data_IF_919844975475
#
_entry.id   IF_919844975475
#
_cell.length_a   1.000
_cell.length_b   1.000
_cell.length_c   1.000
_cell.angle_alpha   90.00
_cell.angle_beta   90.00
_cell.angle_gamma   90.00
#
_symmetry.space_group_name_H-M   'P 1'
#
loop_
_entity.id
_entity.type
_entity.pdbx_description
1 polymer ?
#
# COMPACT_ATOMS: atom_id res chain seq x y z
N UNK A 1 5.99 -16.98 -10.76
CA UNK A 1 7.06 -15.86 -10.16
C UNK A 1 6.73 -14.48 -10.93
N UNK A 2 5.88 -13.38 -10.37
CA UNK A 2 5.87 -12.23 -10.75
C UNK A 2 6.92 -11.38 -10.40
N UNK A 3 7.38 -10.44 -10.92
CA UNK A 3 7.98 -9.16 -10.36
C UNK A 3 7.75 -7.77 -11.04
N UNK A 4 7.27 -6.52 -10.16
CA UNK A 4 6.77 -5.53 -10.61
C UNK A 4 7.88 -4.56 -10.52
N UNK A 5 7.69 -3.54 -11.45
CA UNK A 5 8.95 -2.27 -11.38
C UNK A 5 7.65 -1.24 -10.97
N UNK A 6 7.96 -0.95 -9.75
CA UNK A 6 7.14 0.59 -9.29
C UNK A 6 8.51 1.51 -8.79
N UNK A 7 7.80 3.13 -8.91
CA UNK A 7 8.88 4.04 -8.26
C UNK A 7 10.51 3.48 -8.50
N UNK A 8 10.88 3.54 -10.00
CA UNK A 8 12.52 2.56 -9.79
C UNK A 8 12.75 1.66 -9.16
N UNK A 9 11.89 0.89 -8.08
CA UNK A 9 12.33 0.01 -7.61
C UNK A 9 11.63 -1.75 -7.91
N UNK A 10 12.58 -2.82 -8.10
CA UNK A 10 12.30 -3.78 -8.37
C UNK A 10 11.67 -4.84 -7.05
N UNK A 11 10.18 -5.00 -7.19
CA UNK A 11 9.54 -5.72 -6.25
C UNK A 11 9.84 -6.90 -6.65
N UNK A 12 9.47 -8.52 -5.82
CA UNK A 12 9.31 -9.58 -6.28
C UNK A 12 10.55 -10.60 -5.44
N UNK A 13 10.98 -11.46 -5.98
CA UNK A 13 9.72 -12.97 -6.86
C UNK A 13 8.65 -12.49 -6.03
N UNK A 14 7.33 -12.61 -6.05
CA UNK A 14 6.04 -13.21 -5.79
C UNK A 14 5.35 -14.41 -6.50
N UNK A 15 4.79 -14.80 -5.87
CA UNK A 15 3.66 -16.23 -6.36
C UNK A 15 2.74 -15.45 -6.81
N UNK A 16 1.71 -15.90 -7.87
CA UNK A 16 0.73 -15.23 -8.45
C UNK A 16 -0.31 -15.47 -7.19
N UNK A 17 -0.44 -16.79 -6.84
CA UNK A 17 -1.52 -17.10 -5.99
C UNK A 17 -1.61 -16.43 -4.63
N UNK A 18 -0.36 -15.18 -4.31
CA UNK A 18 -0.29 -14.14 -3.11
C UNK A 18 -0.35 -13.12 -3.69
N UNK A 19 -0.57 -12.49 -5.06
CA UNK A 19 -0.73 -11.69 -5.45
C UNK A 19 -2.07 -10.80 -6.16
N UNK A 20 -2.13 -9.67 -5.61
CA UNK A 20 -3.14 -8.80 -6.78
C UNK A 20 -2.46 -7.19 -7.31
N UNK A 21 -1.93 -7.38 -8.57
CA UNK A 21 -1.42 -5.96 -9.22
C UNK A 21 -2.82 -5.26 -9.26
N UNK A 22 -2.73 -4.62 -8.13
CA UNK A 22 -4.52 -3.75 -8.46
C UNK A 22 -4.61 -2.65 -9.67
N UNK A 23 -3.51 -1.56 -9.06
CA UNK A 23 -3.52 -0.95 -10.22
C UNK A 23 -3.44 -1.50 -11.71
N UNK A 24 -2.97 -1.93 -12.00
CA UNK A 24 -2.69 -2.38 -13.53
C UNK A 24 -3.92 -3.22 -14.01
N UNK A 25 -4.87 -3.68 -12.67
CA UNK A 25 -6.10 -4.77 -13.14
C UNK A 25 -6.96 -4.53 -13.84
N UNK A 26 -7.63 -5.35 -14.79
CA UNK A 26 -9.02 -5.09 -15.33
C UNK A 26 -9.96 -4.85 -14.60
N UNK A 27 -10.21 -5.39 -13.35
CA UNK A 27 -10.81 -4.96 -11.98
C UNK A 27 -10.62 -3.15 -11.57
N UNK A 28 -10.00 -2.72 -11.78
CA UNK A 28 -9.63 -1.34 -11.18
C UNK A 28 -9.97 -0.20 -12.49
N UNK A 29 -9.74 -0.80 -13.92
CA UNK A 29 -10.06 -0.29 -15.09
C UNK A 29 -11.63 -0.24 -15.22
N UNK A 30 -12.45 -1.10 -14.53
CA UNK A 30 -14.02 -1.21 -14.66
C UNK A 30 -14.35 -0.41 -13.94
N UNK A 31 -14.02 -0.58 -12.77
CA UNK A 31 -14.39 0.45 -11.18
C UNK A 31 -14.58 2.04 -11.87
N UNK A 32 -13.26 2.70 -12.61
CA UNK A 32 -13.27 3.47 -13.13
C UNK A 32 -12.77 4.92 -12.77
N UNK A 33 -12.16 6.14 -13.15
CA UNK A 33 -11.71 7.15 -12.99
C UNK A 33 -11.96 7.65 -11.75
N UNK A 34 -11.22 7.90 -11.00
CA UNK A 34 -11.54 8.65 -9.73
C UNK A 34 -11.32 7.85 -8.38
N UNK A 35 -10.97 6.62 -8.51
CA UNK A 35 -10.38 5.68 -7.43
C UNK A 35 -8.96 5.50 -7.54
N UNK A 36 -8.25 5.59 -6.57
CA UNK A 36 -7.34 5.87 -6.28
C UNK A 36 -6.53 3.92 -5.61
N UNK A 37 -5.62 3.50 -5.74
CA UNK A 37 -5.23 2.32 -5.82
C UNK A 37 -3.39 2.56 -5.43
N UNK A 38 -3.28 1.23 -4.11
CA UNK A 38 -2.05 1.02 -4.02
C UNK A 38 -1.47 0.32 -4.90
N UNK A 39 -0.22 -0.01 -5.59
CA UNK A 39 0.58 -0.66 -6.11
C UNK A 39 -0.22 -2.23 -6.70
N UNK A 40 0.34 -2.43 -5.34
CA UNK A 40 -0.36 -3.69 -5.16
C UNK A 40 -0.33 -4.09 -3.83
N UNK A 41 -1.31 -5.51 -3.68
CA UNK A 41 -1.66 -6.32 -2.46
C UNK A 41 -1.42 -7.48 -2.17
N UNK A 42 -0.21 -7.61 -1.36
CA UNK A 42 0.15 -9.26 -1.29
C UNK A 42 0.12 -10.19 -0.03
N UNK A 43 -0.15 -11.44 0.06
CA UNK A 43 0.04 -12.27 1.05
C UNK A 43 1.58 -12.16 1.31
N UNK A 44 1.85 -11.44 1.95
CA UNK A 44 3.50 -11.94 2.53
C UNK A 44 3.91 -13.09 3.46
N UNK A 45 2.42 -13.48 4.21
CA UNK A 45 2.48 -14.79 4.96
C UNK A 45 1.42 -15.18 5.05
N UNK A 46 1.28 -16.50 5.63
CA UNK A 46 0.05 -16.55 6.34
C UNK A 46 -0.91 -15.82 7.66
N UNK A 47 -0.06 -15.20 7.72
CA UNK A 47 -1.06 -14.11 8.85
C UNK A 47 -1.19 -13.02 8.71
N UNK A 48 -1.24 -12.28 7.00
CA UNK A 48 -0.38 -10.70 7.31
C UNK A 48 -0.29 -10.40 5.98
N UNK A 49 -1.60 -9.30 5.26
CA UNK A 49 -1.53 -9.21 4.24
C UNK A 49 -1.46 -7.45 4.17
N UNK A 50 -0.20 -7.17 2.90
CA UNK A 50 0.30 -5.90 2.42
C UNK A 50 -0.74 -5.35 1.63
N UNK A 51 -0.78 -3.96 1.82
CA UNK A 51 -1.70 -3.08 1.18
C UNK A 51 0.00 -1.81 0.68
N UNK A 52 0.50 -2.51 -0.67
CA UNK A 52 2.04 -1.72 -0.89
C UNK A 52 1.70 -0.70 -2.06
N UNK A 53 2.15 0.67 -1.62
CA UNK A 53 2.49 1.72 -2.36
C UNK A 53 4.25 2.20 -2.41
N UNK A 54 5.02 2.70 -3.53
CA UNK A 54 6.39 2.77 -3.63
C UNK A 54 5.61 4.41 -4.10
N UNK A 55 6.96 4.98 -4.07
CA UNK A 55 7.21 6.23 -4.24
C UNK A 55 8.77 6.33 -4.47
N UNK A 56 9.26 7.56 -4.86
CA UNK A 56 10.59 7.67 -5.01
C UNK A 56 11.51 8.60 -4.46
N UNK A 57 10.81 9.68 -3.53
CA UNK A 57 11.17 10.38 -2.59
C UNK A 57 9.70 10.96 -1.43
N UNK A 58 9.84 11.54 -0.64
CA UNK A 58 8.80 11.99 0.21
C UNK A 58 9.07 13.60 0.23
N UNK A 59 8.17 14.54 0.85
CA UNK A 59 8.41 15.75 0.97
C UNK A 59 9.25 15.85 2.42
N UNK A 60 10.15 16.87 2.74
CA UNK A 60 10.83 16.81 3.85
C UNK A 60 10.19 17.61 4.98
N UNK A 61 9.65 16.62 6.17
CA UNK A 61 8.32 17.75 6.96
C UNK A 61 8.64 19.01 7.77
N UNK A 62 10.16 18.53 7.72
CA UNK A 62 11.12 20.47 8.64
C UNK A 62 10.77 21.33 7.79
N UNK A 63 10.66 21.38 6.55
CA UNK A 63 10.30 22.40 5.17
C UNK A 63 8.87 22.89 4.98
N UNK A 64 7.92 21.89 5.60
CA UNK A 64 6.38 22.15 5.45
C UNK A 64 5.91 23.07 5.60
N UNK A 65 6.21 23.79 6.61
CA UNK A 65 5.84 25.46 6.14
C UNK A 65 6.46 26.55 5.50
N UNK A 66 8.04 26.44 4.98
CA UNK A 66 8.31 26.94 4.56
C UNK A 66 8.28 28.35 3.40
N UNK A 67 7.04 27.55 2.93
CA UNK A 67 5.99 28.41 1.98
C UNK A 67 4.82 27.53 1.77
N UNK A 68 3.84 28.31 1.09
CA UNK A 68 2.55 27.85 0.69
C UNK A 68 2.48 26.48 -0.24
N UNK A 69 3.06 26.85 -1.31
CA UNK A 69 3.56 25.50 -1.74
C UNK A 69 4.20 24.34 -1.40
N UNK A 70 4.92 24.70 -0.43
CA UNK A 70 5.65 23.35 0.31
C UNK A 70 4.26 22.63 1.28
N UNK A 71 3.82 23.22 1.66
CA UNK A 71 2.53 22.97 2.35
C UNK A 71 1.51 21.87 1.38
N UNK A 72 1.47 22.36 0.67
CA UNK A 72 0.24 21.85 -0.50
C UNK A 72 0.43 20.68 -0.79
N UNK A 73 2.21 20.82 -1.15
CA UNK A 73 2.68 19.31 -2.09
C UNK A 73 2.91 18.38 -0.73
N UNK A 74 3.18 18.50 0.75
CA UNK A 74 2.88 18.15 1.64
C UNK A 74 1.47 17.48 1.44
N UNK A 75 0.69 18.20 1.64
CA UNK A 75 -0.76 17.63 1.91
C UNK A 75 -1.45 16.73 0.89
N UNK A 76 -1.30 17.57 -0.16
CA UNK A 76 -1.52 16.13 -1.63
C UNK A 76 -0.65 15.11 -1.40
N UNK A 77 0.83 15.24 -1.28
CA UNK A 77 1.16 13.64 -1.20
C UNK A 77 0.73 12.78 0.11
N UNK A 78 0.52 13.49 1.40
CA UNK A 78 -0.46 12.25 2.01
C UNK A 78 -1.21 11.78 1.92
N UNK A 79 -2.11 13.05 1.69
CA UNK A 79 -3.58 12.93 0.94
C UNK A 79 -4.17 11.58 -0.16
N UNK A 80 -3.10 11.89 -0.86
CA UNK A 80 -3.15 10.86 -2.39
C UNK A 80 -2.72 9.56 -1.49
N UNK A 81 -1.76 9.07 -0.68
CA UNK A 81 -1.31 7.97 -0.08
C UNK A 81 -2.29 7.45 0.78
N UNK A 82 -3.08 8.57 1.87
CA UNK A 82 -3.81 7.66 2.37
C UNK A 82 -5.18 7.44 1.39
N UNK A 83 -5.58 7.58 0.61
CA UNK A 83 -6.78 7.61 -0.14
C UNK A 83 -6.56 6.55 -0.75
N UNK A 84 -5.50 6.31 -1.45
CA UNK A 84 -4.53 5.09 -2.26
C UNK A 84 -5.16 4.03 -1.10
N UNK A 85 -4.38 3.68 0.00
CA UNK A 85 -4.90 2.60 1.05
C UNK A 85 -6.31 2.71 1.16
N UNK A 86 -6.74 3.95 1.85
CA UNK A 86 -8.17 3.22 2.55
C UNK A 86 -8.93 2.83 0.64
N UNK A 87 -9.31 3.41 -0.39
CA UNK A 87 -10.00 2.86 -1.67
C UNK A 87 -9.31 1.24 -1.85
N UNK A 88 -7.96 1.12 -1.67
CA UNK A 88 -7.41 -0.13 -1.93
C UNK A 88 -8.20 -1.53 -0.91
N UNK A 89 -8.28 -0.86 0.30
CA UNK A 89 -8.52 -1.95 1.22
C UNK A 89 -10.55 -2.03 1.07
N UNK A 90 -10.86 -1.27 0.41
CA UNK A 90 -12.39 -1.44 0.50
C UNK A 90 -12.46 -2.16 -1.20
N UNK A 91 -11.58 -2.12 -1.74
CA UNK A 91 -12.03 -2.90 -3.00
C UNK A 91 -11.38 -4.00 -2.59
N UNK A 92 -10.29 -4.66 -1.88
CA UNK A 92 -9.98 -5.46 -1.77
C UNK A 92 -11.02 -6.26 -0.43
N UNK A 93 -11.85 -5.63 0.48
CA UNK A 93 -12.79 -6.11 1.01
C UNK A 93 -14.31 -6.27 0.28
N UNK A 94 -14.44 -6.19 -0.71
CA UNK A 94 -15.45 -5.87 -1.64
C UNK A 94 -15.38 -6.98 -2.49
N UNK A 95 -14.31 -7.06 -3.16
CA UNK A 95 -13.93 -8.58 -3.58
C UNK A 95 -13.52 -9.70 -2.83
N UNK A 96 -13.53 -9.87 -1.75
CA UNK A 96 -13.60 -10.72 -0.64
C UNK A 96 -14.96 -11.47 -0.55
N UNK A 97 -15.79 -10.29 -0.24
CA UNK A 97 -17.45 -10.61 -0.68
C UNK A 97 -18.46 -10.50 -1.70
N UNK A 98 -17.89 -10.91 -2.93
CA UNK A 98 -18.05 -11.48 -4.10
C UNK A 98 -18.77 -10.14 -4.80
N UNK A 99 -18.40 -8.82 -4.21
CA UNK A 99 -19.15 -7.55 -4.76
C UNK A 99 -18.76 -8.01 -6.82
N UNK A 100 -17.78 -8.32 -7.10
CA UNK A 100 -17.34 -8.19 -8.19
C UNK A 100 -17.63 -9.41 -9.16
N UNK A 101 -17.96 -9.48 -10.54
CA UNK A 101 -18.42 -10.55 -11.63
C UNK A 101 -17.20 -11.31 -11.71
N UNK A 102 -15.81 -10.46 -11.59
CA UNK A 102 -14.23 -11.12 -12.26
C UNK A 102 -13.46 -10.80 -11.23
N UNK A 103 -13.02 -11.53 -10.51
CA UNK A 103 -11.86 -11.55 -9.76
C UNK A 103 -10.79 -12.31 -9.71
N UNK A 104 -10.61 -12.86 -11.36
CA UNK A 104 -9.50 -14.19 -11.69
C UNK A 104 -8.22 -13.68 -11.22
N UNK A 105 -8.05 -12.04 -11.33
CA UNK A 105 -6.37 -11.20 -11.03
C UNK A 105 -6.32 -11.42 -10.09
N UNK A 106 -7.14 -11.73 -8.69
CA UNK A 106 -6.86 -12.06 -7.60
C UNK A 106 -5.94 -13.04 -7.21
N UNK A 107 -4.86 -13.38 -6.74
CA UNK A 107 -4.32 -14.74 -6.20
C UNK A 107 -5.19 -15.28 -4.96
N UNK A 108 -5.51 -16.84 -5.33
CA UNK A 108 -6.33 -17.26 -4.64
C UNK A 108 -6.06 -17.53 -2.96
N UNK A 109 -4.50 -17.32 -2.56
CA UNK A 109 -4.19 -17.01 -1.32
C UNK A 109 -4.95 -16.22 -0.56
N UNK A 110 -5.08 -14.42 -1.44
CA UNK A 110 -5.94 -13.47 -1.03
C UNK A 110 -7.22 -13.52 -1.12
N UNK A 111 -8.06 -14.45 -1.07
CA UNK A 111 -9.43 -14.78 -1.33
C UNK A 111 -9.49 -15.24 -0.10
N UNK A 112 -8.59 -16.39 0.27
CA UNK A 112 -8.82 -16.95 1.17
C UNK A 112 -9.47 -16.64 2.73
N UNK A 113 -10.36 -16.53 3.51
CA UNK A 113 -11.07 -15.73 4.30
C UNK A 113 -11.36 -16.51 5.75
N UNK A 114 -10.98 -18.31 5.52
CA UNK A 114 -11.45 -18.85 6.50
C UNK A 114 -10.84 -18.49 7.91
N UNK A 115 -9.74 -17.75 7.90
CA UNK A 115 -8.86 -17.36 9.33
C UNK A 115 -8.72 -16.24 8.97
N UNK A 116 -9.42 -14.94 8.48
CA UNK A 116 -9.81 -13.25 8.11
C UNK A 116 -9.66 -13.05 9.47
N UNK A 117 -10.45 -13.22 10.48
CA UNK A 117 -10.07 -12.20 11.83
C UNK A 117 -8.67 -12.73 12.54
N UNK A 118 -7.32 -13.59 12.29
CA UNK A 118 -6.13 -14.13 12.26
C UNK A 118 -4.71 -13.17 11.64
N UNK A 119 -5.67 -12.59 9.76
CA UNK A 119 -4.86 -11.83 9.25
C UNK A 119 -4.96 -10.18 10.08
N UNK A 120 -3.44 -10.31 9.77
CA UNK A 120 -3.04 -8.61 10.02
C UNK A 120 -2.91 -7.90 8.46
N UNK A 121 -3.43 -7.01 8.52
CA UNK A 121 -3.88 -5.84 7.54
C UNK A 121 -2.77 -5.07 7.55
N UNK A 122 -1.36 -4.83 6.93
CA UNK A 122 -0.90 -3.91 6.90
C UNK A 122 -0.47 -3.21 5.43
N UNK A 123 -1.13 -1.41 5.77
CA UNK A 123 -0.57 -0.49 5.14
C UNK A 123 1.76 -0.26 4.76
N UNK A 124 1.56 -0.49 3.67
CA UNK A 124 3.41 -0.05 3.66
C UNK A 124 3.62 0.38 2.34
N UNK A 125 4.18 1.56 3.10
CA UNK A 125 4.72 2.83 1.65
C UNK A 125 6.73 2.49 2.25
N UNK A 126 6.92 1.98 0.71
CA UNK A 126 8.34 1.76 0.01
C UNK A 126 8.57 3.18 -0.46
N UNK A 127 9.72 3.47 0.17
CA UNK A 127 10.83 5.25 -0.60
C UNK A 127 11.49 4.78 -0.86
N UNK A 128 11.91 4.89 -2.19
CA UNK A 128 13.39 4.63 -2.74
C UNK A 128 14.68 5.51 -1.78
N UNK A 129 14.73 6.59 -2.18
CA UNK A 129 15.42 7.50 -2.10
C UNK A 129 15.56 8.71 -0.61
N UNK A 130 14.58 7.65 0.21
CA UNK A 130 14.55 8.35 1.90
C UNK A 130 15.70 7.43 3.08
N UNK A 131 15.68 8.75 3.60
CA UNK A 131 17.24 8.78 4.45
C UNK A 131 16.38 8.11 5.82
N UNK A 132 17.15 7.25 6.16
CA UNK A 132 16.12 6.04 7.54
C UNK A 132 15.82 6.76 8.79
N UNK A 133 16.10 7.89 8.70
CA UNK A 133 15.98 9.40 9.95
C UNK A 133 14.62 9.87 9.49
N UNK A 134 14.30 9.64 8.05
CA UNK A 134 13.07 10.33 8.07
C UNK A 134 11.69 9.25 7.87
N UNK A 135 12.12 8.77 7.95
CA UNK A 135 11.14 7.17 8.08
C UNK A 135 10.06 7.29 9.19
N UNK A 136 10.65 7.42 10.79
CA UNK A 136 9.52 7.73 11.91
C UNK A 136 8.70 8.87 11.04
N UNK A 137 9.25 10.08 11.12
CA UNK A 137 8.00 11.32 10.52
C UNK A 137 7.07 11.22 9.73
N UNK A 138 7.23 10.33 8.66
CA UNK A 138 6.95 9.78 7.58
C UNK A 138 5.08 9.07 8.16
N UNK A 139 6.07 7.93 9.08
CA UNK A 139 5.15 6.82 9.60
C UNK A 139 4.40 7.62 10.64
N UNK A 140 4.24 8.44 11.90
CA UNK A 140 3.67 8.82 12.19
C UNK A 140 2.61 10.08 11.73
N UNK A 141 2.86 10.59 10.54
CA UNK A 141 2.10 11.07 9.77
C UNK A 141 0.84 10.03 9.19
N UNK A 142 1.54 9.23 8.51
CA UNK A 142 0.22 8.30 8.19
C UNK A 142 -0.56 7.47 9.00
N UNK A 143 0.15 7.53 10.36
CA UNK A 143 -0.46 6.79 11.48
C UNK A 143 -1.88 7.61 11.82
N UNK A 144 -1.92 8.97 11.80
CA UNK A 144 -2.67 9.55 12.26
C UNK A 144 -3.94 10.02 11.22
N UNK A 145 -3.34 10.05 9.65
CA UNK A 145 -4.71 9.97 8.66
C UNK A 145 -5.35 8.76 8.92
N UNK A 146 -4.60 7.70 9.05
CA UNK A 146 -5.34 6.39 8.95
C UNK A 146 -5.86 6.12 10.70
N UNK A 147 -5.98 6.86 11.46
CA UNK A 147 -6.46 6.98 12.82
C UNK A 147 -7.52 6.08 13.02
N UNK A 148 -8.76 6.43 11.65
CA UNK A 148 -10.17 5.57 11.88
C UNK A 148 -9.71 4.13 10.92
N UNK A 149 -9.43 4.20 10.11
CA UNK A 149 -9.05 2.69 9.88
C UNK A 149 -8.58 1.49 10.86
N UNK A 150 -7.12 2.72 11.38
CA UNK A 150 -6.28 1.63 12.13
C UNK A 150 -6.91 1.09 13.00
N UNK A 151 -8.44 1.73 13.98
CA UNK A 151 -9.21 1.68 15.03
C UNK A 151 -10.26 0.79 14.93
N UNK A 152 -10.55 1.05 13.59
CA UNK A 152 -11.83 -0.26 12.82
C UNK A 152 -10.98 -1.18 12.43
N UNK A 153 -10.17 -1.49 11.44
CA UNK A 153 -9.61 -2.70 10.87
C UNK A 153 -8.10 -3.21 11.92
N UNK A 154 -8.00 -2.69 12.60
CA UNK A 154 -6.73 -3.51 13.34
C UNK A 154 -5.11 -2.91 12.45
N UNK A 155 -5.63 -1.97 11.78
CA UNK A 155 -4.36 -1.70 10.59
C UNK A 155 -3.01 -1.39 11.00
N UNK A 156 -1.78 -2.20 10.32
CA UNK A 156 -0.76 -1.62 10.81
C UNK A 156 0.16 -0.98 9.81
N UNK A 157 0.86 0.09 9.96
CA UNK A 157 1.11 1.30 9.61
C UNK A 157 3.14 0.70 9.08
N UNK A 158 3.36 0.96 8.02
CA UNK A 158 4.79 0.68 7.95
C UNK A 158 5.68 1.44 7.11
N UNK A 159 6.22 2.46 7.39
CA UNK A 159 7.55 2.87 5.93
C UNK A 159 8.88 2.31 6.01
N UNK A 160 9.09 1.99 4.88
CA UNK A 160 10.67 1.18 4.30
C UNK A 160 11.40 2.24 3.60
N UNK A 161 12.59 2.59 3.55
CA UNK A 161 13.22 2.17 2.36
C UNK A 161 13.57 1.27 1.54
N UNK A 162 14.36 1.22 0.26
CA UNK A 162 14.74 0.56 -0.35
C UNK A 162 15.43 -0.77 0.10
N UNK A 163 16.32 0.07 0.96
CA UNK A 163 17.44 -1.00 1.38
C UNK A 163 16.58 -1.83 2.88
N UNK A 164 15.83 -0.99 3.68
CA UNK A 164 14.84 -1.99 4.63
C UNK A 164 14.06 -2.93 4.20
N UNK A 165 13.35 -2.54 2.97
CA UNK A 165 12.44 -3.23 2.11
C UNK A 165 12.98 -4.62 1.64
N UNK A 166 14.33 -4.26 1.33
CA UNK A 166 15.18 -5.82 0.22
C UNK A 166 15.40 -6.69 2.08
N UNK A 167 15.49 -6.08 3.06
CA UNK A 167 15.83 -7.27 4.12
C UNK A 167 14.62 -7.73 4.40
N UNK A 168 13.54 -7.08 4.09
CA UNK A 168 11.79 -7.92 4.05
C UNK A 168 11.76 -8.86 2.71
N UNK A 169 12.43 -8.66 2.23
CA UNK A 169 12.40 -9.43 0.83
C UNK A 169 11.40 -9.08 -0.13
N UNK A 170 10.52 -7.62 0.03
CA UNK A 170 10.22 -7.19 -0.82
C UNK A 170 10.60 -6.55 -1.78
N UNK A 171 11.64 -5.97 -1.70
CA UNK A 171 12.47 -5.53 -3.28
C UNK A 171 13.64 -6.59 -3.86
N UNK A 172 14.16 -6.64 -5.07
CA UNK A 172 15.65 -7.63 -5.44
C UNK A 172 16.79 -6.35 -6.41
#
# INVERSE_FOLDING_TARGET
MKTILESEMKFGEFEEANLFHIESSHLYEKIGSGIKTVEFILRYNKDSVLFLEAKKSCPNSNNRYASEEKEEKFEEYYSSITDKFIESLQIYIASILNRYEDISEIGDALLDIKNFKNIRLKCVLVIKNADETWLPGVMAELKERLKTYRKIWGIEVAVLNEEIAEKYRLTC
#
